data_IF_085686733263
#
_entry.id   IF_085686733263
#
_cell.length_a   1.000
_cell.length_b   1.000
_cell.length_c   1.000
_cell.angle_alpha   90.00
_cell.angle_beta   90.00
_cell.angle_gamma   90.00
#
_symmetry.space_group_name_H-M   'P 1'
#
loop_
_entity.id
_entity.type
_entity.pdbx_description
1 polymer ?
#
# COMPACT_ATOMS: atom_id res chain seq x y z
N UNK A 1 25.54 13.74 -9.68
CA UNK A 1 24.26 14.52 -9.18
C UNK A 1 23.86 15.36 -8.21
N UNK A 2 24.22 17.10 -8.27
CA UNK A 2 24.06 17.83 -7.37
C UNK A 2 22.41 17.94 -7.70
N UNK A 3 21.69 18.38 -6.18
CA UNK A 3 20.59 18.63 -5.57
C UNK A 3 20.91 20.22 -4.80
N UNK A 4 19.94 21.17 -4.73
CA UNK A 4 19.55 22.25 -3.83
C UNK A 4 18.74 22.02 -3.43
N UNK A 5 18.86 21.93 -2.07
CA UNK A 5 17.71 21.51 -0.90
C UNK A 5 17.20 23.02 -0.60
N UNK A 6 16.10 22.71 0.39
CA UNK A 6 15.31 24.16 0.30
C UNK A 6 15.84 24.45 1.87
N UNK A 7 16.37 25.43 2.56
CA UNK A 7 17.17 25.67 3.63
C UNK A 7 16.69 24.81 5.08
N UNK A 8 14.93 24.55 5.07
CA UNK A 8 14.75 23.74 5.97
C UNK A 8 14.95 22.48 5.60
N UNK A 9 14.73 21.55 4.80
CA UNK A 9 15.00 19.87 4.41
C UNK A 9 17.01 20.21 4.68
N UNK A 10 17.59 20.99 4.82
CA UNK A 10 19.03 20.81 4.29
C UNK A 10 19.15 20.59 6.14
N UNK A 11 18.72 21.69 6.80
CA UNK A 11 18.24 21.26 8.11
C UNK A 11 17.85 20.27 8.87
N UNK A 12 16.67 19.94 8.33
CA UNK A 12 16.41 18.31 8.51
C UNK A 12 17.23 17.18 7.89
N UNK A 13 18.24 17.28 6.92
CA UNK A 13 18.93 16.33 6.84
C UNK A 13 20.36 16.46 7.95
N UNK A 14 20.83 17.85 8.10
CA UNK A 14 21.62 17.30 8.73
C UNK A 14 21.30 17.32 10.52
N UNK A 15 20.16 17.48 10.59
CA UNK A 15 19.74 16.83 11.91
C UNK A 15 19.42 15.35 12.35
N UNK A 16 19.10 14.52 11.03
CA UNK A 16 18.94 12.90 11.00
C UNK A 16 20.73 12.85 11.02
N UNK A 17 22.03 13.11 10.66
CA UNK A 17 23.06 13.08 11.03
C UNK A 17 23.56 13.24 12.26
N UNK A 18 23.05 14.41 12.79
CA UNK A 18 23.74 14.65 14.00
C UNK A 18 23.03 13.98 15.06
N UNK A 19 22.05 12.92 14.85
CA UNK A 19 21.41 12.11 15.51
C UNK A 19 21.77 10.92 15.39
N UNK A 20 22.77 10.72 15.13
CA UNK A 20 23.70 9.61 14.01
C UNK A 20 22.93 8.28 13.40
N UNK A 21 21.34 9.07 12.91
CA UNK A 21 20.47 8.26 12.21
C UNK A 21 21.30 7.57 10.75
N UNK A 22 21.87 8.81 10.26
CA UNK A 22 22.34 8.18 8.92
C UNK A 22 23.84 8.67 9.25
N UNK A 23 24.62 8.52 8.02
CA UNK A 23 26.26 8.47 8.09
C UNK A 23 26.14 9.72 7.33
N UNK A 24 25.36 10.27 6.05
CA UNK A 24 25.43 11.55 5.85
C UNK A 24 24.35 11.95 5.39
N UNK A 25 24.44 13.42 4.67
CA UNK A 25 22.71 13.99 4.05
C UNK A 25 22.23 12.92 2.67
N UNK A 26 23.27 12.30 1.95
CA UNK A 26 23.28 11.69 0.73
C UNK A 26 22.28 10.81 0.89
N UNK A 27 22.70 9.73 1.95
CA UNK A 27 21.66 8.67 2.80
C UNK A 27 20.76 9.55 3.07
N UNK A 28 20.69 10.22 3.75
CA UNK A 28 19.08 10.59 4.06
C UNK A 28 18.16 10.71 2.95
N UNK A 29 18.79 11.48 1.87
CA UNK A 29 18.60 11.85 0.29
C UNK A 29 17.85 10.50 -0.44
N UNK A 30 19.10 9.07 -0.19
CA UNK A 30 18.41 7.89 -0.64
C UNK A 30 17.08 7.42 0.23
N UNK A 31 17.37 7.46 1.11
CA UNK A 31 16.17 6.88 2.35
C UNK A 31 15.17 7.42 1.62
N UNK A 32 14.80 8.93 1.38
CA UNK A 32 13.57 9.61 1.46
C UNK A 32 13.05 9.67 -0.09
N UNK A 33 14.42 9.43 -0.85
CA UNK A 33 13.39 9.04 -2.35
C UNK A 33 13.34 7.43 -2.60
N UNK A 34 13.94 6.19 -2.20
CA UNK A 34 13.06 5.23 -1.58
C UNK A 34 11.68 4.77 -0.94
N UNK A 35 11.35 5.85 -0.04
CA UNK A 35 10.30 5.97 0.65
C UNK A 35 9.05 6.49 -0.27
N UNK A 36 10.01 7.44 -1.22
CA UNK A 36 9.31 7.87 -2.38
C UNK A 36 8.40 6.87 -3.18
N UNK A 37 9.39 6.22 -3.76
CA UNK A 37 9.10 5.20 -4.61
C UNK A 37 8.28 4.28 -4.33
N UNK A 38 8.58 3.79 -3.12
CA UNK A 38 7.35 3.01 -2.43
C UNK A 38 5.70 3.27 -2.55
N UNK A 39 5.58 4.78 -2.01
CA UNK A 39 4.80 5.56 -2.05
C UNK A 39 4.05 5.65 -3.56
N UNK A 40 5.01 5.60 -4.05
CA UNK A 40 4.33 5.48 -5.77
C UNK A 40 3.99 4.35 -6.30
N UNK A 41 4.31 3.26 -6.42
CA UNK A 41 4.51 2.28 -6.40
C UNK A 41 2.71 1.49 -5.90
N UNK A 42 3.08 1.48 -4.52
CA UNK A 42 1.55 1.50 -3.73
C UNK A 42 0.80 2.44 -4.41
N UNK A 43 0.70 3.56 -4.62
CA UNK A 43 -0.87 4.19 -5.52
C UNK A 43 -0.52 3.48 -6.45
N UNK A 44 0.08 3.47 -7.37
CA UNK A 44 -0.15 2.73 -8.88
C UNK A 44 -0.40 1.29 -9.01
N UNK A 45 -0.31 0.57 -8.10
CA UNK A 45 -0.87 -0.66 -7.36
C UNK A 45 -2.41 -0.76 -7.11
N UNK A 46 -2.71 -0.02 -5.99
CA UNK A 46 -3.89 0.56 -5.81
C UNK A 46 -5.04 1.22 -6.96
N UNK A 47 -4.77 2.29 -7.95
CA UNK A 47 -4.71 2.24 -9.13
C UNK A 47 -5.53 1.10 -9.92
N UNK A 48 -4.49 0.62 -10.07
CA UNK A 48 -4.47 -0.69 -10.81
C UNK A 48 -5.57 -1.77 -10.44
N UNK A 49 -5.60 -1.99 -9.44
CA UNK A 49 -6.72 -2.62 -8.81
C UNK A 49 -8.20 -2.46 -9.07
N UNK A 50 -8.37 -1.24 -8.49
CA UNK A 50 -9.24 -0.86 -8.87
C UNK A 50 -10.33 -1.06 -10.01
N UNK A 51 -8.92 -0.34 -11.06
CA UNK A 51 -9.36 -0.64 -12.45
C UNK A 51 -9.72 -1.78 -12.97
N UNK A 52 -8.93 -2.62 -12.52
CA UNK A 52 -9.39 -4.25 -12.97
C UNK A 52 -10.54 -4.89 -12.00
N UNK A 53 -10.95 -4.17 -10.87
CA UNK A 53 -11.85 -4.46 -10.05
C UNK A 53 -13.61 -4.12 -11.12
N UNK A 54 -13.18 -2.71 -11.47
CA UNK A 54 -13.87 -2.12 -12.54
C UNK A 54 -14.50 -2.91 -13.86
N UNK A 55 -13.18 -3.17 -13.95
CA UNK A 55 -13.97 -3.96 -15.64
C UNK A 55 -13.98 -5.43 -15.19
N UNK A 56 -13.87 -6.09 -14.09
CA UNK A 56 -14.33 -7.29 -13.75
C UNK A 56 -15.85 -7.14 -13.84
N UNK A 57 -16.44 -6.15 -12.64
CA UNK A 57 -17.37 -5.84 -12.59
C UNK A 57 -18.29 -5.30 -13.39
N UNK A 58 -18.05 -4.73 -14.48
CA UNK A 58 -18.27 -4.60 -16.14
C UNK A 58 -18.70 -5.70 -16.70
N UNK A 59 -17.43 -6.93 -16.51
CA UNK A 59 -17.92 -8.14 -17.67
C UNK A 59 -18.49 -9.06 -17.03
N UNK A 60 -18.86 -9.04 -15.32
CA UNK A 60 -18.86 -10.66 -14.95
C UNK A 60 -20.45 -10.21 -14.03
N UNK A 61 -20.43 -8.79 -13.61
CA UNK A 61 -21.71 -8.35 -13.02
C UNK A 61 -20.83 -8.31 -11.58
N UNK A 62 -21.80 -7.38 -10.14
CA UNK A 62 -21.35 -7.70 -9.34
C UNK A 62 -22.65 -8.05 -7.92
N UNK A 63 -22.52 -8.21 -7.08
CA UNK A 63 -22.89 -9.22 -6.03
C UNK A 63 -23.36 -8.14 -4.78
N UNK A 64 -24.46 -8.14 -4.67
CA UNK A 64 -24.82 -7.31 -3.62
C UNK A 64 -24.47 -7.85 -1.98
N UNK A 65 -24.00 -7.02 -1.11
CA UNK A 65 -23.76 -7.43 -0.09
C UNK A 65 -24.44 -8.54 1.06
N UNK A 66 -25.77 -8.61 0.40
CA UNK A 66 -26.62 -9.31 1.28
C UNK A 66 -26.58 -11.01 0.48
N UNK A 67 -26.41 -10.87 -1.08
CA UNK A 67 -26.06 -12.30 -1.38
C UNK A 67 -24.68 -13.17 -0.81
N UNK A 68 -23.37 -12.00 -0.54
CA UNK A 68 -22.45 -12.20 -0.23
C UNK A 68 -22.40 -12.95 0.92
N UNK A 69 -23.41 -12.35 2.01
CA UNK A 69 -23.39 -12.18 3.05
C UNK A 69 -24.03 -13.80 3.48
N UNK A 70 -25.08 -14.30 2.48
CA UNK A 70 -26.00 -15.41 2.31
C UNK A 70 -25.07 -16.60 2.57
N UNK A 71 -24.06 -16.43 1.19
CA UNK A 71 -23.23 -17.38 0.66
C UNK A 71 -22.42 -17.58 1.85
N UNK A 72 -21.39 -16.67 2.46
CA UNK A 72 -20.57 -16.72 3.35
C UNK A 72 -21.57 -17.88 4.54
N UNK A 73 -22.31 -17.59 4.96
CA UNK A 73 -23.51 -18.33 6.53
C UNK A 73 -23.54 -19.87 5.62
N UNK A 74 -23.74 -19.97 4.43
CA UNK A 74 -23.79 -21.36 3.81
C UNK A 74 -22.65 -22.39 3.59
N UNK A 75 -21.07 -21.44 3.50
CA UNK A 75 -20.18 -21.95 3.44
C UNK A 75 -19.80 -22.43 5.10
N UNK A 76 -19.68 -21.36 5.83
CA UNK A 76 -19.83 -21.66 7.40
C UNK A 76 -20.22 -22.79 7.86
N UNK A 77 -21.77 -22.84 7.46
CA UNK A 77 -22.47 -24.28 7.97
C UNK A 77 -21.97 -25.51 7.22
N UNK A 78 -21.51 -25.18 6.39
CA UNK A 78 -21.32 -26.69 5.33
C UNK A 78 -20.00 -27.35 5.94
N UNK A 79 -18.54 -26.13 6.53
CA UNK A 79 -17.77 -26.49 7.18
C UNK A 79 -17.44 -27.17 8.65
N UNK A 80 -18.87 -26.19 9.10
CA UNK A 80 -19.18 -26.66 10.63
C UNK A 80 -19.99 -28.50 10.44
N UNK A 81 -20.44 -28.75 9.63
CA UNK A 81 -20.93 -30.24 9.41
C UNK A 81 -20.45 -31.03 8.87
N UNK A 82 -19.02 -30.85 8.34
CA UNK A 82 -17.71 -31.80 7.91
C UNK A 82 -17.17 -31.98 9.23
N UNK A 83 -16.40 -30.70 10.00
CA UNK A 83 -15.81 -30.73 10.94
C UNK A 83 -16.64 -31.53 11.81
N UNK A 84 -17.66 -32.05 12.21
CA UNK A 84 -18.68 -32.91 13.01
C UNK A 84 -18.80 -34.38 12.49
N UNK A 85 -18.02 -34.54 11.67
CA UNK A 85 -18.51 -36.08 11.03
C UNK A 85 -16.60 -36.54 11.28
#
# INVERSE_FOLDING_TARGET
MEVTLKPDLEQFARDCVADGRYEDVGAVIKAALALLQEQEERRKQLSDSLDEAMAEADRDGCFTAAEVAAEMRAAIETAAREAVK
#
